data_IF_208652038944
#
_entry.id   IF_208652038944
#
_cell.length_a   1.000
_cell.length_b   1.000
_cell.length_c   1.000
_cell.angle_alpha   90.00
_cell.angle_beta   90.00
_cell.angle_gamma   90.00
#
_symmetry.space_group_name_H-M   'P 1'
#
loop_
_entity.id
_entity.type
_entity.pdbx_description
1 polymer ?
#
# COMPACT_ATOMS: atom_id res chain seq x y z
N UNK A 1 -27.90 -61.95 -53.91
CA UNK A 1 -27.59 -60.72 -53.59
C UNK A 1 -27.19 -60.66 -52.51
N UNK A 2 -26.47 -61.53 -51.93
CA UNK A 2 -25.90 -61.15 -50.17
C UNK A 2 -24.87 -61.27 -49.91
N UNK A 3 -23.56 -61.18 -50.70
CA UNK A 3 -22.41 -60.73 -50.20
C UNK A 3 -21.28 -59.59 -50.33
N UNK A 4 -21.62 -59.22 -51.41
CA UNK A 4 -20.88 -57.81 -51.82
C UNK A 4 -21.43 -56.77 -50.93
N UNK A 5 -22.96 -56.47 -50.82
CA UNK A 5 -23.61 -55.51 -50.22
C UNK A 5 -23.26 -55.33 -48.12
N UNK A 6 -23.40 -56.69 -47.66
CA UNK A 6 -22.70 -56.96 -46.39
C UNK A 6 -21.25 -56.28 -46.48
N UNK A 7 -20.46 -56.19 -47.08
CA UNK A 7 -19.26 -55.92 -46.83
C UNK A 7 -18.83 -54.61 -47.15
N UNK A 8 -19.85 -53.66 -47.94
CA UNK A 8 -19.85 -52.42 -48.11
C UNK A 8 -20.14 -51.86 -46.91
N UNK A 9 -21.55 -52.62 -46.24
CA UNK A 9 -21.98 -52.11 -45.06
C UNK A 9 -20.57 -52.15 -43.51
N UNK A 10 -19.72 -53.09 -43.52
CA UNK A 10 -18.82 -53.43 -42.71
C UNK A 10 -17.52 -51.85 -43.15
N UNK A 11 -17.24 -52.15 -44.20
CA UNK A 11 -16.40 -50.89 -44.85
C UNK A 11 -16.87 -49.43 -44.41
N UNK A 12 -18.35 -49.37 -44.39
CA UNK A 12 -18.81 -47.87 -43.98
C UNK A 12 -18.68 -47.40 -42.68
N UNK A 13 -18.74 -48.94 -41.68
CA UNK A 13 -19.04 -48.69 -40.27
C UNK A 13 -17.74 -48.85 -39.61
N UNK A 14 -16.87 -49.64 -40.99
CA UNK A 14 -15.05 -49.14 -40.63
C UNK A 14 -14.55 -47.81 -40.28
N UNK A 15 -14.91 -47.20 -41.36
CA UNK A 15 -14.60 -46.03 -42.01
C UNK A 15 -15.26 -44.50 -40.86
N UNK A 16 -16.16 -44.84 -40.13
CA UNK A 16 -17.50 -44.59 -39.41
C UNK A 16 -16.59 -44.30 -38.22
N UNK A 17 -16.45 -45.83 -38.07
CA UNK A 17 -15.40 -45.70 -36.52
C UNK A 17 -14.08 -45.34 -36.51
N UNK A 18 -12.94 -45.16 -37.60
CA UNK A 18 -12.02 -44.86 -37.59
C UNK A 18 -12.16 -43.20 -37.72
N UNK A 19 -12.94 -42.40 -38.42
CA UNK A 19 -13.59 -40.99 -38.43
C UNK A 19 -14.23 -40.85 -37.14
N UNK A 20 -14.72 -41.11 -36.51
CA UNK A 20 -15.37 -41.17 -34.96
C UNK A 20 -13.90 -41.06 -34.22
N UNK A 21 -13.16 -42.19 -34.11
CA UNK A 21 -11.41 -42.23 -33.15
C UNK A 21 -11.15 -41.35 -33.46
N UNK A 22 -10.71 -41.13 -34.68
CA UNK A 22 -9.98 -39.73 -35.32
C UNK A 22 -10.88 -38.43 -34.47
N UNK A 23 -11.95 -37.60 -34.61
CA UNK A 23 -12.39 -36.70 -34.10
C UNK A 23 -12.48 -37.00 -32.46
N UNK A 24 -12.38 -37.74 -32.16
CA UNK A 24 -11.95 -38.26 -30.11
C UNK A 24 -10.67 -37.99 -29.99
N UNK A 25 -10.03 -39.05 -30.94
CA UNK A 25 -8.40 -38.42 -30.65
C UNK A 25 -8.09 -36.76 -30.88
N UNK A 26 -8.81 -36.01 -32.01
CA UNK A 26 -8.92 -34.04 -32.11
C UNK A 26 -8.97 -33.92 -30.68
N UNK A 27 -10.39 -34.40 -30.26
CA UNK A 27 -11.07 -33.32 -28.74
C UNK A 27 -10.04 -33.92 -27.79
N UNK A 28 -9.32 -35.25 -27.48
CA UNK A 28 -8.17 -35.75 -26.46
C UNK A 28 -7.01 -34.10 -26.26
N UNK A 29 -7.12 -33.54 -27.59
CA UNK A 29 -5.67 -32.31 -28.13
C UNK A 29 -7.09 -31.18 -27.36
N UNK A 30 -8.25 -31.25 -26.97
CA UNK A 30 -9.02 -29.78 -26.25
C UNK A 30 -9.15 -30.51 -24.98
N UNK A 31 -8.47 -31.46 -24.33
CA UNK A 31 -8.62 -31.65 -22.34
C UNK A 31 -7.91 -30.39 -21.98
N UNK A 32 -8.24 -29.76 -21.50
CA UNK A 32 -7.65 -28.24 -21.09
C UNK A 32 -6.11 -28.49 -20.59
N UNK A 33 -5.65 -28.16 -21.08
CA UNK A 33 -4.34 -27.05 -20.38
C UNK A 33 -4.68 -26.59 -19.57
N UNK A 34 -4.31 -27.22 -17.67
CA UNK A 34 -4.76 -25.75 -17.34
C UNK A 34 -3.63 -24.46 -17.61
N UNK A 35 -4.58 -23.55 -17.68
CA UNK A 35 -3.46 -22.33 -18.57
C UNK A 35 -2.91 -22.12 -17.06
N UNK A 36 -1.80 -21.85 -17.33
CA UNK A 36 -0.93 -21.10 -16.23
C UNK A 36 -0.72 -20.04 -16.22
N UNK A 37 -1.59 -19.62 -15.15
CA UNK A 37 -2.06 -18.29 -14.45
C UNK A 37 -0.90 -17.88 -14.70
N UNK A 38 -0.25 -16.90 -15.19
CA UNK A 38 1.07 -15.78 -15.07
C UNK A 38 0.56 -14.41 -14.95
N UNK A 39 1.59 -13.26 -14.23
CA UNK A 39 1.26 -12.26 -14.62
C UNK A 39 0.98 -11.34 -15.94
N UNK A 40 -0.26 -10.30 -15.82
CA UNK A 40 -0.53 -10.09 -17.10
C UNK A 40 0.97 -9.19 -17.25
N UNK A 41 1.05 -9.24 -18.62
CA UNK A 41 2.35 -8.01 -19.78
C UNK A 41 2.71 -7.10 -19.91
N UNK A 42 1.16 -6.22 -19.01
CA UNK A 42 1.46 -4.93 -19.05
C UNK A 42 1.87 -4.17 -17.63
N UNK A 43 1.30 -5.16 -16.51
CA UNK A 43 2.08 -4.97 -15.03
C UNK A 43 3.32 -5.21 -15.00
N UNK A 44 3.83 -6.76 -15.50
CA UNK A 44 5.78 -7.07 -15.75
C UNK A 44 6.36 -5.42 -16.39
N UNK A 45 5.88 -4.73 -17.13
CA UNK A 45 6.48 -4.29 -18.46
C UNK A 45 6.15 -2.90 -17.25
N UNK A 46 5.24 -2.24 -16.32
CA UNK A 46 5.19 -1.34 -15.76
C UNK A 46 6.51 -1.42 -14.15
N UNK A 47 6.11 -3.04 -13.85
CA UNK A 47 7.30 -3.43 -12.64
C UNK A 47 8.68 -3.49 -13.31
N UNK A 48 8.94 -3.58 -14.25
CA UNK A 48 10.36 -3.55 -14.80
C UNK A 48 10.90 -1.65 -15.05
N UNK A 49 9.92 -1.14 -15.74
CA UNK A 49 10.07 0.55 -15.75
C UNK A 49 10.16 1.08 -14.34
N UNK A 50 9.61 0.69 -13.47
CA UNK A 50 9.62 0.76 -12.11
C UNK A 50 10.89 0.45 -11.50
N UNK A 51 11.45 -0.65 -11.79
CA UNK A 51 12.56 -1.14 -11.08
C UNK A 51 14.12 -0.45 -11.99
N UNK A 52 13.99 0.21 -13.26
CA UNK A 52 14.83 0.80 -14.01
C UNK A 52 15.57 2.01 -13.42
N UNK A 53 14.32 2.59 -12.39
CA UNK A 53 13.62 4.02 -12.29
C UNK A 53 14.84 3.65 -10.62
N UNK A 54 14.77 2.48 -10.44
CA UNK A 54 15.66 2.62 -8.64
C UNK A 54 16.77 2.16 -8.75
N UNK A 55 17.58 2.39 -7.37
CA UNK A 55 19.09 2.30 -7.27
C UNK A 55 18.77 1.22 -6.31
N UNK A 56 19.35 -0.21 -6.34
CA UNK A 56 19.54 -1.42 -5.38
C UNK A 56 20.32 -1.98 -5.58
N UNK A 57 21.05 -1.43 -4.36
CA UNK A 57 22.75 -1.57 -3.92
C UNK A 57 22.55 -3.05 -3.27
N UNK A 58 21.50 -3.39 -2.22
CA UNK A 58 21.65 -4.71 -1.85
C UNK A 58 21.21 -5.80 -2.57
N UNK A 59 20.54 -5.70 -4.16
CA UNK A 59 19.86 -6.72 -4.57
C UNK A 59 18.42 -6.99 -3.93
N UNK A 60 17.56 -6.37 -3.48
CA UNK A 60 16.37 -6.21 -3.51
C UNK A 60 14.87 -6.92 -3.93
N UNK A 61 15.52 -6.46 -5.20
CA UNK A 61 14.96 -6.94 -6.72
C UNK A 61 15.61 -7.91 -7.50
N UNK A 62 16.57 -8.53 -6.98
CA UNK A 62 17.18 -10.22 -7.78
C UNK A 62 16.69 -10.92 -8.20
N UNK A 63 15.67 -10.93 -7.57
CA UNK A 63 14.54 -11.94 -8.18
C UNK A 63 13.61 -11.54 -9.20
N UNK A 64 13.81 -10.51 -9.65
CA UNK A 64 12.70 -9.67 -10.88
C UNK A 64 13.34 -10.41 -12.05
N UNK A 65 13.35 -11.37 -12.48
CA UNK A 65 14.07 -11.49 -13.82
C UNK A 65 13.03 -12.77 -14.74
N UNK A 66 12.67 -13.49 -14.14
CA UNK A 66 11.27 -14.41 -15.24
C UNK A 66 10.37 -13.49 -15.28
N UNK A 67 9.89 -14.56 -16.63
CA UNK A 67 8.79 -13.93 -17.22
C UNK A 67 6.84 -13.87 -16.81
N UNK A 68 7.39 -14.97 -15.53
CA UNK A 68 5.71 -14.22 -14.33
C UNK A 68 6.17 -13.83 -13.32
N UNK A 69 6.15 -12.35 -13.45
CA UNK A 69 6.00 -11.82 -12.07
C UNK A 69 5.02 -11.45 -10.53
N UNK A 70 4.76 -12.73 -11.20
CA UNK A 70 4.13 -13.17 -9.94
C UNK A 70 4.99 -14.17 -9.39
N UNK A 71 6.24 -14.80 -9.90
CA UNK A 71 6.80 -15.52 -8.94
C UNK A 71 8.09 -14.33 -7.79
N UNK A 72 8.05 -13.26 -8.45
CA UNK A 72 9.05 -12.46 -7.95
C UNK A 72 8.74 -11.74 -6.36
N UNK A 73 10.33 -11.92 -5.87
CA UNK A 73 9.98 -11.46 -4.58
C UNK A 73 9.01 -10.05 -4.12
N UNK A 74 8.66 -10.23 -3.36
CA UNK A 74 7.59 -9.06 -2.64
C UNK A 74 6.50 -9.11 -3.97
N UNK A 75 5.77 -9.53 -4.61
CA UNK A 75 5.13 -9.60 -5.80
C UNK A 75 3.74 -10.96 -5.48
N UNK A 76 2.58 -10.29 -4.91
CA UNK A 76 1.23 -11.18 -5.13
C UNK A 76 0.43 -11.06 -5.76
N UNK A 77 0.01 -12.12 -6.54
CA UNK A 77 -0.64 -11.88 -7.62
C UNK A 77 -2.07 -12.72 -6.77
N UNK A 78 -3.53 -12.46 -8.08
CA UNK A 78 -4.66 -12.58 -8.22
C UNK A 78 -4.29 -14.68 -8.33
N UNK A 79 -4.38 -15.40 -7.97
CA UNK A 79 -4.19 -16.83 -8.76
C UNK A 79 -5.01 -17.03 -9.75
N UNK A 80 -6.06 -16.44 -10.17
CA UNK A 80 -7.36 -16.74 -10.92
C UNK A 80 -7.20 -15.64 -12.10
N UNK A 81 -6.47 -14.64 -11.79
CA UNK A 81 -6.38 -13.64 -13.17
C UNK A 81 -5.24 -13.41 -13.75
N UNK A 82 -4.06 -13.39 -12.23
CA UNK A 82 -3.07 -13.11 -12.85
C UNK A 82 -2.50 -11.51 -12.26
N UNK A 83 -3.49 -10.62 -12.62
CA UNK A 83 -3.08 -9.64 -11.76
C UNK A 83 -2.69 -9.40 -10.94
N UNK A 84 -1.39 -8.31 -10.45
CA UNK A 84 -0.68 -7.65 -9.53
C UNK A 84 -1.93 -7.07 -8.39
N UNK A 85 -1.74 -8.22 -6.94
CA UNK A 85 -3.04 -7.38 -5.78
C UNK A 85 -2.16 -6.78 -4.65
N UNK A 86 -0.57 -7.19 -4.81
CA UNK A 86 0.81 -6.82 -3.55
C UNK A 86 1.90 -6.32 -4.64
N UNK A 87 2.57 -5.18 -3.77
CA UNK A 87 3.84 -5.21 -4.24
C UNK A 87 4.11 -4.81 -2.65
N UNK A 88 5.09 -5.34 -2.30
CA UNK A 88 6.11 -5.17 -0.94
C UNK A 88 7.44 -5.26 -1.06
N UNK A 89 7.63 -4.09 -0.68
CA UNK A 89 9.21 -3.67 -1.03
C UNK A 89 9.59 -3.14 0.34
N UNK A 90 9.50 -3.84 1.35
CA UNK A 90 9.47 -2.84 2.93
C UNK A 90 11.25 -2.98 3.11
N UNK A 91 11.98 -1.90 3.26
CA UNK A 91 13.37 -2.25 3.40
C UNK A 91 13.43 -2.44 4.89
N UNK A 92 14.75 -2.34 5.48
CA UNK A 92 14.85 -2.30 6.92
C UNK A 92 15.70 -1.17 7.18
N UNK A 93 16.12 -0.18 6.47
CA UNK A 93 16.51 1.60 6.70
C UNK A 93 15.75 2.13 8.14
N UNK A 94 16.82 2.35 9.16
CA UNK A 94 16.42 2.77 10.39
C UNK A 94 17.46 3.70 11.05
N UNK A 95 17.02 5.20 10.89
CA UNK A 95 17.59 6.13 11.32
C UNK A 95 18.49 6.35 12.62
N UNK A 96 17.91 5.74 13.84
CA UNK A 96 18.33 5.18 15.18
C UNK A 96 19.68 4.49 15.01
N UNK A 97 19.83 4.14 14.15
CA UNK A 97 21.23 3.10 13.23
C UNK A 97 22.83 3.76 13.91
N UNK A 98 23.14 5.07 13.74
CA UNK A 98 24.15 5.61 13.73
C UNK A 98 24.24 5.14 15.48
N UNK A 99 23.77 5.32 16.43
CA UNK A 99 24.01 5.13 17.60
C UNK A 99 24.21 3.00 17.90
N UNK A 100 23.44 2.41 17.22
CA UNK A 100 23.52 0.92 17.41
C UNK A 100 24.45 0.54 16.78
N UNK A 101 24.62 0.74 15.55
CA UNK A 101 25.71 0.71 14.47
C UNK A 101 27.32 0.52 15.24
N UNK A 102 27.74 2.15 16.65
CA UNK A 102 28.60 2.10 17.06
C UNK A 102 29.28 1.01 18.20
N UNK A 103 27.88 0.73 18.60
CA UNK A 103 27.67 -0.21 20.04
C UNK A 103 27.50 -1.90 19.77
N UNK A 104 27.07 -2.26 18.40
CA UNK A 104 26.84 -3.91 18.44
C UNK A 104 26.71 -4.37 16.92
N UNK A 105 27.93 -3.77 16.35
CA UNK A 105 28.18 -4.18 14.92
C UNK A 105 27.06 -4.12 13.92
N UNK A 106 27.25 -3.74 12.88
CA UNK A 106 26.30 -3.57 11.66
C UNK A 106 25.15 -4.64 11.45
N UNK A 107 23.85 -4.42 11.47
CA UNK A 107 23.14 -5.21 10.79
C UNK A 107 23.15 -4.79 9.15
N UNK A 108 22.77 -6.26 8.30
CA UNK A 108 22.67 -5.95 6.99
C UNK A 108 21.51 -4.98 6.49
N UNK A 109 21.86 -3.59 6.29
CA UNK A 109 20.93 -2.52 5.81
C UNK A 109 20.43 -3.03 4.26
N UNK A 110 18.72 -3.09 4.17
CA UNK A 110 18.32 -2.87 2.50
C UNK A 110 18.05 -2.31 2.39
N UNK A 111 17.76 -1.24 1.42
CA UNK A 111 17.18 -0.30 1.07
C UNK A 111 16.94 -0.01 -0.66
N UNK A 112 16.09 0.29 -1.02
CA UNK A 112 16.09 0.54 -2.74
C UNK A 112 16.12 2.66 -2.36
N UNK A 113 16.72 2.71 -3.16
CA UNK A 113 16.85 4.47 -3.72
C UNK A 113 16.57 4.54 -4.74
N UNK A 114 16.27 6.11 -5.70
CA UNK A 114 15.41 6.59 -6.98
C UNK A 114 14.41 7.25 -6.84
N UNK A 115 14.08 6.65 -7.92
CA UNK A 115 12.01 7.22 -8.29
C UNK A 115 11.39 6.67 -8.38
N UNK A 116 10.19 6.96 -7.75
CA UNK A 116 9.06 6.14 -7.55
C UNK A 116 8.58 6.58 -9.25
N UNK A 117 8.89 5.71 -10.01
CA UNK A 117 7.92 5.58 -11.06
C UNK A 117 6.46 5.55 -11.49
N UNK A 118 6.07 6.58 -12.40
CA UNK A 118 4.62 6.25 -12.67
C UNK A 118 3.90 5.12 -13.59
N UNK A 119 4.63 4.22 -13.83
CA UNK A 119 4.61 2.99 -14.53
C UNK A 119 3.77 2.01 -13.52
N UNK A 120 3.65 2.65 -12.28
CA UNK A 120 2.99 1.74 -10.84
C UNK A 120 1.38 2.04 -11.30
N UNK A 121 1.55 3.28 -12.12
CA UNK A 121 -0.13 3.56 -12.69
C UNK A 121 -1.17 2.37 -13.48
N UNK A 122 0.11 1.74 -13.97
CA UNK A 122 -0.99 0.28 -14.56
C UNK A 122 -1.21 -0.78 -13.73
N UNK A 123 -0.44 -0.70 -12.27
CA UNK A 123 -1.38 -2.04 -11.55
C UNK A 123 -2.55 -1.66 -11.00
N UNK A 124 -3.78 -1.53 -11.83
CA UNK A 124 -5.34 -0.57 -11.44
C UNK A 124 -5.82 -1.66 -10.54
N UNK A 125 -5.39 -3.27 -10.44
CA UNK A 125 -5.84 -3.89 -9.06
C UNK A 125 -4.97 -4.36 -7.91
N UNK A 126 -4.02 -3.61 -7.82
CA UNK A 126 -3.18 -3.24 -6.51
C UNK A 126 -3.77 -2.86 -5.42
N UNK A 127 -3.68 -3.64 -4.58
CA UNK A 127 -4.66 -3.31 -2.97
C UNK A 127 -3.57 -3.20 -1.93
N UNK A 128 -2.27 -3.45 -1.90
CA UNK A 128 -1.26 -3.60 -1.17
C UNK A 128 -0.42 -3.01 -1.50
N UNK A 129 0.38 -1.54 -1.51
CA UNK A 129 1.62 -1.07 -1.37
C UNK A 129 2.40 -0.73 0.15
N UNK A 130 3.29 -1.81 0.34
CA UNK A 130 4.45 -1.02 0.80
C UNK A 130 6.05 -0.91 0.87
N UNK A 131 6.21 0.12 1.02
CA UNK A 131 7.54 0.52 -0.07
C UNK A 131 8.00 1.45 1.77
N UNK A 132 7.76 1.08 2.36
CA UNK A 132 8.49 1.56 3.85
C UNK A 132 9.96 1.24 4.52
N UNK A 133 10.25 2.01 4.77
CA UNK A 133 11.89 1.57 5.33
C UNK A 133 13.03 2.15 4.42
N UNK A 134 12.52 2.76 3.35
CA UNK A 134 13.46 2.68 2.51
C UNK A 134 14.30 4.38 1.99
N UNK A 135 14.88 4.43 1.21
CA UNK A 135 15.25 5.97 1.17
C UNK A 135 15.40 6.10 -0.44
N UNK A 136 14.16 7.06 -0.19
CA UNK A 136 13.67 8.10 -1.21
C UNK A 136 13.89 9.32 -0.88
N UNK A 137 15.22 9.89 -0.29
CA UNK A 137 15.58 11.02 -0.27
C UNK A 137 15.29 12.31 -1.23
N UNK A 138 15.16 13.37 -1.14
CA UNK A 138 14.84 14.41 -2.44
C UNK A 138 13.80 13.99 -3.16
N UNK A 139 12.65 12.82 -3.34
CA UNK A 139 11.63 12.94 -3.55
C UNK A 139 10.27 13.54 -2.69
N UNK A 140 9.28 13.70 -3.64
CA UNK A 140 7.72 14.25 -2.98
C UNK A 140 7.40 12.66 -3.21
N UNK A 141 6.30 12.65 -2.09
CA UNK A 141 4.81 11.43 -2.26
C UNK A 141 4.09 11.87 -3.77
N UNK A 142 4.35 10.71 -4.93
CA UNK A 142 3.69 10.77 -5.81
C UNK A 142 2.13 11.37 -6.05
N UNK A 143 1.70 11.74 -6.83
CA UNK A 143 0.39 11.86 -6.70
C UNK A 143 -0.24 10.96 -7.25
N UNK A 144 0.13 10.19 -8.65
CA UNK A 144 -0.36 9.34 -9.11
C UNK A 144 -0.70 8.41 -8.32
N UNK A 145 -0.48 8.02 -7.03
CA UNK A 145 -0.95 7.18 -6.06
C UNK A 145 -2.73 6.89 -5.79
N UNK A 146 -2.87 8.16 -5.99
CA UNK A 146 -4.08 8.77 -6.02
C UNK A 146 -5.59 7.92 -7.07
N UNK A 147 -4.80 7.58 -8.06
CA UNK A 147 -5.31 7.18 -9.45
C UNK A 147 -4.91 5.25 -9.02
N UNK A 148 -4.57 4.31 -8.03
CA UNK A 148 -4.66 3.31 -7.44
C UNK A 148 -6.15 2.89 -7.05
N UNK A 149 -7.29 3.31 -7.67
CA UNK A 149 -8.55 3.09 -6.54
C UNK A 149 -8.59 1.86 -5.35
N UNK A 150 -7.94 0.83 -5.82
CA UNK A 150 -7.97 -0.51 -5.22
C UNK A 150 -7.36 -0.48 -4.25
N UNK A 151 -6.34 0.19 -3.90
CA UNK A 151 -5.35 0.87 -2.46
C UNK A 151 -6.19 0.48 -1.51
N UNK A 152 -6.16 -0.39 -0.41
CA UNK A 152 -6.80 -1.05 0.97
C UNK A 152 -5.47 -0.58 2.10
N UNK A 153 -4.37 -0.87 1.19
CA UNK A 153 -2.98 -0.77 2.49
C UNK A 153 -1.95 0.01 1.31
N UNK A 154 -1.21 1.47 2.11
CA UNK A 154 -0.52 2.23 1.34
C UNK A 154 0.13 2.78 3.12
N UNK A 155 1.53 2.23 2.69
CA UNK A 155 2.84 2.32 3.67
C UNK A 155 4.27 2.74 2.76
N UNK A 156 4.15 4.22 3.38
CA UNK A 156 5.54 4.91 3.13
C UNK A 156 6.00 5.31 4.27
N UNK A 157 6.14 4.74 4.88
CA UNK A 157 6.58 5.88 6.12
C UNK A 157 8.58 4.92 6.24
N UNK A 158 9.32 5.95 6.92
CA UNK A 158 10.41 5.93 6.91
C UNK A 158 10.95 5.39 5.64
N UNK A 159 10.76 6.39 4.63
CA UNK A 159 10.81 7.12 3.51
C UNK A 159 12.00 8.25 2.95
N UNK A 160 12.18 9.05 3.92
CA UNK A 160 12.67 10.37 3.12
C UNK A 160 12.14 10.94 2.23
N UNK A 161 11.08 11.06 2.51
CA UNK A 161 10.03 11.66 1.44
C UNK A 161 10.02 13.33 2.11
N UNK A 162 10.69 14.01 1.01
CA UNK A 162 11.02 15.59 1.61
C UNK A 162 9.86 16.49 0.86
N UNK A 163 9.77 17.87 1.37
CA UNK A 163 8.92 18.61 0.40
C UNK A 163 7.17 19.06 0.15
N UNK A 164 6.86 19.76 -0.01
CA UNK A 164 5.78 20.65 0.65
C UNK A 164 4.16 19.74 -0.08
N UNK A 165 3.83 19.15 1.12
CA UNK A 165 2.37 18.49 1.44
C UNK A 165 2.04 17.57 1.25
N UNK A 166 1.35 16.45 2.07
CA UNK A 166 0.63 15.02 1.66
C UNK A 166 0.24 15.59 0.58
N UNK A 167 -0.38 14.88 -0.94
CA UNK A 167 -1.17 15.33 -1.96
C UNK A 167 -2.64 15.23 -1.86
N UNK A 168 -3.13 15.94 -2.34
CA UNK A 168 -4.46 15.86 -2.20
C UNK A 168 -5.20 14.80 -3.48
N UNK A 169 -4.36 14.40 -4.17
CA UNK A 169 -4.62 13.00 -5.21
C UNK A 169 -5.59 11.55 -3.96
N UNK A 170 -4.82 11.56 -2.91
CA UNK A 170 -4.81 10.55 -1.88
C UNK A 170 -6.51 10.58 -1.42
N UNK A 171 -6.54 11.77 -1.71
CA UNK A 171 -8.81 11.42 -1.24
C UNK A 171 -9.42 10.60 -2.24
N UNK A 172 -9.18 10.10 -3.34
CA UNK A 172 -9.71 9.39 -4.49
C UNK A 172 -9.56 8.13 -3.59
N UNK A 173 -8.75 7.66 -3.06
CA UNK A 173 -8.16 6.06 -2.37
C UNK A 173 -9.95 5.90 -1.68
N UNK A 174 -10.64 6.02 -2.24
CA UNK A 174 -12.15 5.59 -0.88
C UNK A 174 -12.11 4.03 -0.47
N UNK A 175 -11.04 3.08 -1.18
CA UNK A 175 -11.29 2.20 -0.54
C UNK A 175 -10.29 1.75 0.12
N UNK A 176 -9.36 2.83 1.25
CA UNK A 176 -8.27 2.68 1.86
C UNK A 176 -8.69 2.75 3.25
N UNK A 177 -7.94 1.23 3.55
CA UNK A 177 -8.20 1.50 5.17
C UNK A 177 -6.77 1.77 6.06
N UNK A 178 -5.83 1.13 5.64
CA UNK A 178 -4.32 1.68 6.61
C UNK A 178 -3.44 2.86 5.73
N UNK A 179 -3.40 3.98 6.16
CA UNK A 179 -2.27 4.88 5.54
C UNK A 179 -1.43 5.16 6.91
N UNK A 180 0.21 5.04 6.55
CA UNK A 180 1.28 5.60 6.94
C UNK A 180 1.87 6.19 5.78
N UNK A 181 2.04 7.33 6.58
CA UNK A 181 2.80 8.41 5.92
C UNK A 181 4.39 9.01 6.92
N UNK A 182 4.40 7.91 8.08
CA UNK A 182 5.21 8.90 9.15
C UNK A 182 6.44 8.93 8.96
N UNK A 183 7.03 9.23 10.06
CA UNK A 183 8.70 9.06 10.02
C UNK A 183 9.65 9.61 8.21
N UNK A 184 8.85 10.37 8.08
CA UNK A 184 9.34 11.40 6.98
C UNK A 184 9.53 12.90 6.99
N UNK A 185 9.69 13.55 6.48
CA UNK A 185 9.55 14.96 6.36
C UNK A 185 9.19 16.14 5.81
N UNK A 186 8.08 15.17 5.46
CA UNK A 186 6.50 15.73 4.58
C UNK A 186 6.33 17.47 6.22
N UNK A 187 5.86 18.21 5.63
CA UNK A 187 5.54 19.40 5.93
C UNK A 187 4.65 20.51 5.36
N UNK A 188 4.05 21.56 5.59
CA UNK A 188 2.47 22.24 5.19
C UNK A 188 1.78 21.54 6.25
N UNK A 189 0.38 21.90 5.48
CA UNK A 189 -0.99 21.82 6.30
C UNK A 189 -1.31 20.22 5.87
N UNK A 190 -2.14 19.54 6.86
CA UNK A 190 -3.19 17.78 7.03
C UNK A 190 -3.53 18.33 5.58
N UNK A 191 -4.36 17.78 4.99
CA UNK A 191 -5.28 18.24 3.71
C UNK A 191 -6.68 17.44 4.25
N UNK A 192 -7.54 18.62 4.72
CA UNK A 192 -8.73 18.18 4.85
C UNK A 192 -10.12 17.18 4.15
N UNK A 193 -9.35 16.91 2.97
CA UNK A 193 -9.77 15.55 2.21
C UNK A 193 -9.56 14.48 2.42
N UNK A 194 -8.27 14.13 3.30
CA UNK A 194 -7.64 13.18 4.11
C UNK A 194 -9.79 12.40 4.88
N UNK A 195 -10.00 13.76 5.40
CA UNK A 195 -11.47 13.07 6.40
C UNK A 195 -12.43 12.45 5.46
N UNK A 196 -12.21 12.65 3.93
CA UNK A 196 -13.37 11.68 3.00
C UNK A 196 -13.15 10.47 2.38
N UNK A 197 -11.75 9.96 3.28
CA UNK A 197 -11.84 8.48 3.31
C UNK A 197 -12.86 7.12 4.41
N UNK A 198 -13.88 7.48 3.83
CA UNK A 198 -14.68 7.08 4.98
C UNK A 198 -14.40 5.56 5.64
N UNK A 199 -13.61 4.37 4.59
CA UNK A 199 -13.10 3.35 4.85
C UNK A 199 -11.93 3.10 5.82
N UNK A 200 -11.00 4.91 6.03
CA UNK A 200 -9.71 4.17 6.63
C UNK A 200 -10.18 3.78 8.33
N UNK A 201 -9.07 2.97 8.65
CA UNK A 201 -8.63 2.48 10.21
C UNK A 201 -7.92 3.04 10.84
N UNK A 202 -6.67 3.01 9.70
CA UNK A 202 -5.55 3.35 10.48
C UNK A 202 -5.24 4.69 10.00
N UNK A 203 -4.59 6.16 10.31
CA UNK A 203 -3.90 6.67 9.99
C UNK A 203 -2.54 7.02 10.69
N UNK A 204 -1.63 7.20 10.21
CA UNK A 204 -0.31 7.82 11.29
C UNK A 204 0.16 8.47 10.03
N UNK A 205 0.25 9.94 10.40
CA UNK A 205 1.07 11.36 9.89
C UNK A 205 2.27 11.40 11.15
N UNK A 206 2.65 10.90 11.96
CA UNK A 206 3.73 10.78 13.10
C UNK A 206 5.06 11.40 12.77
N UNK A 207 5.50 12.34 13.18
CA UNK A 207 6.97 12.14 12.91
C UNK A 207 7.10 12.45 11.77
N UNK A 208 6.76 13.66 11.17
CA UNK A 208 6.85 14.68 10.36
C UNK A 208 7.05 16.41 10.78
N UNK A 209 7.09 16.81 9.70
CA UNK A 209 7.48 18.76 9.77
C UNK A 209 5.92 18.92 9.08
N UNK A 210 4.80 18.43 9.74
CA UNK A 210 3.13 18.98 9.20
C UNK A 210 3.04 20.15 10.44
N UNK A 211 2.76 21.22 10.12
CA UNK A 211 1.93 22.29 10.69
C UNK A 211 0.77 22.53 10.64
N UNK A 212 0.16 24.04 11.42
CA UNK A 212 -0.83 24.63 11.40
C UNK A 212 -2.35 23.56 11.92
N UNK A 213 -3.36 24.07 11.71
CA UNK A 213 -4.45 23.11 12.45
C UNK A 213 -4.69 21.74 11.87
N UNK A 214 -5.19 21.15 12.88
CA UNK A 214 -5.81 19.52 12.87
C UNK A 214 -7.53 19.60 12.04
N UNK A 215 -7.29 19.14 10.72
CA UNK A 215 -8.46 19.46 9.84
C UNK A 215 -10.11 18.90 10.71
N UNK A 216 -10.84 19.64 11.25
CA UNK A 216 -11.60 19.39 11.87
C UNK A 216 -13.02 17.71 10.80
N UNK A 217 -12.08 18.25 9.42
CA UNK A 217 -13.36 16.44 8.75
C UNK A 217 -12.66 15.58 8.38
N UNK A 218 -10.89 15.40 9.43
CA UNK A 218 -10.70 14.06 10.24
C UNK A 218 -11.80 13.56 11.07
N UNK A 219 -12.77 14.60 11.95
CA UNK A 219 -13.86 14.30 12.81
C UNK A 219 -14.62 12.66 12.03
N UNK A 220 -14.70 12.88 10.34
CA UNK A 220 -15.83 12.18 9.58
C UNK A 220 -15.48 10.89 9.37
N UNK A 221 -14.50 10.24 9.68
CA UNK A 221 -13.64 9.03 9.69
C UNK A 221 -14.11 8.14 10.65
N UNK A 222 -15.69 7.63 10.59
CA UNK A 222 -16.21 7.09 11.62
C UNK A 222 -15.45 5.49 11.42
N UNK A 223 -14.84 4.86 10.75
CA UNK A 223 -14.30 3.69 10.79
C UNK A 223 -12.51 4.01 11.29
N UNK A 224 -12.25 5.26 11.70
CA UNK A 224 -11.12 5.02 12.06
C UNK A 224 -10.48 4.89 13.68
N UNK A 225 -10.05 3.76 13.77
CA UNK A 225 -9.57 3.25 15.22
C UNK A 225 -7.97 3.72 15.48
N UNK A 226 -6.78 4.00 14.65
CA UNK A 226 -5.91 4.66 14.87
C UNK A 226 -5.61 5.76 14.55
N UNK A 227 -5.45 6.70 15.50
CA UNK A 227 -4.71 8.14 14.93
C UNK A 227 -3.32 8.70 15.26
N UNK A 228 -2.28 8.74 15.13
CA UNK A 228 -0.94 9.21 15.37
C UNK A 228 -0.82 11.01 14.63
N UNK A 229 -0.78 11.72 15.18
CA UNK A 229 -0.30 13.05 14.55
C UNK A 229 0.93 13.24 15.42
N UNK A 230 1.58 14.49 15.28
CA UNK A 230 2.56 15.03 15.72
C UNK A 230 4.40 14.31 15.77
N UNK A 231 5.08 15.25 16.79
CA UNK A 231 6.63 14.58 16.58
C UNK A 231 7.01 13.89 18.28
N UNK A 232 7.64 12.83 18.33
CA UNK A 232 7.93 11.58 19.42
C UNK A 232 8.44 13.18 20.40
N UNK A 233 9.36 13.79 20.47
CA UNK A 233 10.36 14.53 21.10
C UNK A 233 10.66 16.04 21.03
N UNK A 234 9.77 16.84 19.92
CA UNK A 234 9.70 18.20 19.34
C UNK A 234 8.62 18.53 19.51
N UNK A 235 8.25 20.24 19.70
CA UNK A 235 7.21 20.84 19.65
C UNK A 235 6.34 20.55 18.24
N UNK A 236 5.26 19.59 18.48
CA UNK A 236 4.37 19.67 17.59
C UNK A 236 3.66 20.98 17.00
N UNK A 237 3.77 21.36 16.18
CA UNK A 237 3.52 22.67 15.23
C UNK A 237 1.95 22.31 14.75
N UNK A 238 1.89 21.18 15.05
CA UNK A 238 0.20 20.99 14.54
C UNK A 238 -0.59 21.58 16.02
N UNK A 239 -1.66 22.39 15.13
CA UNK A 239 -2.56 23.33 16.59
C UNK A 239 -4.17 22.61 16.52
N UNK A 240 -4.88 22.67 17.53
CA UNK A 240 -5.90 22.09 17.17
C UNK A 240 -7.00 23.63 17.21
N UNK A 241 -7.57 24.16 16.00
CA UNK A 241 -8.58 24.87 15.83
C UNK A 241 -9.61 25.65 16.45
N UNK A 242 -9.69 25.91 17.29
CA UNK A 242 -10.70 26.43 18.71
C UNK A 242 -11.86 27.23 17.96
N UNK A 243 -11.50 28.26 16.43
CA UNK A 243 -12.40 28.82 15.85
C UNK A 243 -13.67 28.60 15.86
N UNK A 244 -14.74 29.09 16.85
CA UNK A 244 -15.92 28.86 16.70
C UNK A 244 -16.70 29.18 15.79
N UNK A 245 -17.66 28.13 15.00
CA UNK A 245 -18.15 28.72 14.20
C UNK A 245 -19.75 27.57 14.75
N UNK A 246 -20.45 28.14 15.38
CA UNK A 246 -21.83 27.63 16.17
C UNK A 246 -21.91 26.14 15.46
N UNK A 247 -21.42 25.51 16.36
CA UNK A 247 -21.30 23.78 16.92
C UNK A 247 -20.68 23.81 18.41
N UNK A 248 -20.30 24.82 19.00
CA UNK A 248 -19.07 24.25 20.11
C UNK A 248 -19.63 23.67 21.02
N UNK A 249 -18.55 23.21 21.91
CA UNK A 249 -18.23 22.07 22.94
C UNK A 249 -19.10 20.65 22.68
N UNK A 250 -20.56 20.87 22.40
CA UNK A 250 -21.61 19.54 21.92
C UNK A 250 -21.25 18.67 20.91
N UNK A 251 -20.61 19.23 19.73
CA UNK A 251 -20.52 18.48 18.56
C UNK A 251 -19.15 17.57 18.31
N UNK A 252 -18.30 17.88 19.33
CA UNK A 252 -17.23 17.00 19.53
C UNK A 252 -17.34 16.16 20.65
N UNK A 253 -17.61 16.45 21.76
CA UNK A 253 -18.05 15.99 23.20
C UNK A 253 -19.22 15.36 22.46
N UNK A 254 -20.23 15.45 21.47
CA UNK A 254 -21.66 14.20 21.43
C UNK A 254 -20.84 13.28 20.84
N UNK A 255 -19.52 13.47 19.56
CA UNK A 255 -19.21 12.75 18.90
C UNK A 255 -18.16 11.84 19.43
N UNK A 256 -17.53 11.68 20.72
CA UNK A 256 -16.74 11.85 21.91
C UNK A 256 -17.32 10.69 22.52
N UNK A 257 -19.11 11.32 23.09
CA UNK A 257 -19.20 10.55 23.97
C UNK A 257 -20.00 8.95 23.56
N UNK A 258 -20.38 9.20 22.30
CA UNK A 258 -20.85 8.31 21.42
C UNK A 258 -20.50 7.44 20.65
N UNK A 259 -18.97 7.39 20.04
CA UNK A 259 -18.38 6.33 19.53
C UNK A 259 -17.47 5.87 20.43
N UNK A 260 -17.19 4.38 20.30
CA UNK A 260 -16.51 3.62 21.31
C UNK A 260 -14.77 3.94 20.67
N UNK A 261 -14.63 4.17 19.08
CA UNK A 261 -13.48 4.10 18.67
C UNK A 261 -13.19 5.39 19.05
N UNK A 262 -13.49 6.25 18.56
CA UNK A 262 -13.60 7.88 18.68
C UNK A 262 -12.66 8.14 20.16
N UNK A 263 -13.41 7.35 20.76
CA UNK A 263 -12.85 7.28 22.55
C UNK A 263 -11.40 6.83 22.70
N UNK A 264 -11.26 5.66 21.74
CA UNK A 264 -9.86 5.57 22.27
C UNK A 264 -8.89 6.17 21.40
N UNK A 265 -8.92 6.74 20.30
CA UNK A 265 -8.42 7.58 19.23
C UNK A 265 -7.94 8.92 20.25
N UNK A 266 -8.84 9.65 20.61
CA UNK A 266 -9.20 10.53 21.87
C UNK A 266 -8.20 10.58 22.77
N UNK A 267 -8.37 9.56 23.33
CA UNK A 267 -7.52 9.09 24.76
C UNK A 267 -6.19 8.54 24.85
N UNK A 268 -5.94 7.96 24.06
CA UNK A 268 -4.33 7.98 23.29
C UNK A 268 -3.70 8.84 22.76
N UNK A 269 -4.27 10.03 22.20
CA UNK A 269 -3.92 11.15 22.01
C UNK A 269 -3.66 12.09 22.83
N UNK A 270 -5.11 12.27 23.91
CA UNK A 270 -4.61 12.60 25.07
C UNK A 270 -3.54 12.22 26.27
N UNK A 271 -3.37 10.60 26.18
CA UNK A 271 -2.33 10.55 26.83
C UNK A 271 -1.13 10.52 26.11
N UNK A 272 -1.04 10.44 24.89
CA UNK A 272 0.39 10.99 24.40
C UNK A 272 0.49 12.20 25.03
N UNK A 273 -0.51 13.16 24.76
CA UNK A 273 -0.23 14.90 25.16
C UNK A 273 0.21 14.81 26.60
N UNK A 274 -0.38 14.09 27.32
CA UNK A 274 -0.17 14.04 28.79
C UNK A 274 1.38 13.79 28.91
N UNK A 275 2.21 12.06 28.05
CA UNK A 275 3.29 11.98 28.35
C UNK A 275 4.39 12.75 27.98
N UNK A 276 4.10 13.99 26.89
CA UNK A 276 4.96 14.39 26.62
C UNK A 276 5.03 15.78 27.76
N UNK A 277 4.16 16.15 28.26
CA UNK A 277 3.75 16.97 29.34
C UNK A 277 5.29 16.98 30.31
N UNK A 278 4.63 15.15 30.72
CA UNK A 278 5.36 14.63 31.75
C UNK A 278 6.69 14.73 31.85
N UNK A 279 7.21 14.47 30.24
CA UNK A 279 8.52 14.22 30.01
C UNK A 279 9.33 15.78 30.42
N UNK A 280 8.78 16.82 29.88
CA UNK A 280 9.00 18.19 29.99
C UNK A 280 9.26 19.04 31.20
N UNK A 281 8.25 18.10 31.89
CA UNK A 281 8.17 18.73 33.68
C UNK A 281 9.38 18.34 34.36
N UNK A 282 9.69 16.76 34.28
CA UNK A 282 10.84 16.46 34.85
C UNK A 282 12.09 17.41 34.06
N UNK A 283 11.91 17.30 32.75
CA UNK A 283 13.37 18.10 32.48
C UNK A 283 13.22 19.31 32.95
N UNK A 284 11.86 20.26 33.89
CA UNK A 284 12.21 21.44 33.86
C UNK A 284 12.64 21.50 35.28
N UNK A 285 12.26 20.21 36.24
CA UNK A 285 12.48 20.09 37.51
C UNK A 285 14.12 19.62 37.95
N UNK A 286 14.73 19.15 36.71
CA UNK A 286 16.21 18.99 36.74
C UNK A 286 16.90 19.51 36.59
N UNK A 287 17.05 20.95 35.65
CA UNK A 287 17.97 21.78 34.83
C UNK A 287 18.01 22.74 35.87
#
# INVERSE_FOLDING_TARGET
>A
MTTLSIMNLFCLKLVQTIFLIYLVLQVDQLVCSKEVVRCIQSERTALLQFKAALTDPYGMLSSWTTEDCCQWKGIGCNNLTGHVLMLNLHGNYDYDYLYYYYYYGGGNRFCIRGDIHNSLMELQKLKYLNLSRNDFQGNHIPSFFGSLRNLRYLDLSYCNFEGDQIPIQLESLLHLKYLNLSWNYLDGLIPHQLGDLSNLQFLDLSNNDLEGSIPYQLGKLTNLQELYLGRKYEDSALTIDNKDHSGGFWGVFGSILIKRTWRHAYFKFMNNLADNIYVKCRRWLRG
#
